data_IF_342951325522
#
_entry.id   IF_342951325522
#
_cell.length_a   1.000
_cell.length_b   1.000
_cell.length_c   1.000
_cell.angle_alpha   90.00
_cell.angle_beta   90.00
_cell.angle_gamma   90.00
#
_symmetry.space_group_name_H-M   'P 1'
#
loop_
_entity.id
_entity.type
_entity.pdbx_description
1 polymer ?
#
# COMPACT_ATOMS: atom_id res chain seq x y z
N UNK A 1 -31.34 -8.13 -3.98
CA UNK A 1 -30.72 -7.98 -2.95
C UNK A 1 -29.53 -6.76 -4.08
N UNK A 2 -29.45 -5.51 -3.86
CA UNK A 2 -28.76 -4.63 -4.36
C UNK A 2 -28.13 -3.82 -2.89
N UNK A 3 -26.84 -4.13 -2.67
CA UNK A 3 -25.75 -3.55 -1.56
C UNK A 3 -25.80 -2.37 -2.06
N UNK A 4 -25.91 -1.30 -0.96
CA UNK A 4 -25.38 0.36 -1.08
C UNK A 4 -24.27 0.63 -0.31
N UNK A 5 -23.88 -0.01 0.68
CA UNK A 5 -22.36 -0.11 1.41
C UNK A 5 -21.99 -1.07 2.09
N UNK A 6 -20.98 -1.16 2.24
CA UNK A 6 -20.03 -2.13 3.07
C UNK A 6 -18.98 -1.94 3.82
N UNK A 7 -19.84 -2.12 5.48
CA UNK A 7 -18.16 -1.00 6.09
C UNK A 7 -18.07 -2.70 7.24
N UNK A 8 -16.61 -3.06 7.96
CA UNK A 8 -16.28 -3.59 8.74
C UNK A 8 -16.29 -2.88 10.06
N UNK A 9 -16.97 -3.35 11.06
CA UNK A 9 -17.14 -3.22 12.28
C UNK A 9 -16.02 -2.92 13.23
N UNK A 10 -15.92 -2.55 14.40
CA UNK A 10 -14.82 -2.78 15.64
C UNK A 10 -14.89 -3.89 16.14
N UNK A 11 -15.98 -5.12 15.76
CA UNK A 11 -15.91 -6.11 16.18
C UNK A 11 -15.52 -7.15 15.18
N UNK A 12 -14.86 -6.38 13.76
CA UNK A 12 -14.18 -7.91 12.92
C UNK A 12 -15.34 -7.94 11.95
N UNK A 13 -16.35 -7.61 11.94
CA UNK A 13 -17.58 -8.91 11.20
C UNK A 13 -18.21 -7.27 10.25
N UNK A 14 -18.54 -8.42 9.30
CA UNK A 14 -18.96 -7.35 7.85
C UNK A 14 -20.32 -6.54 8.32
N UNK A 15 -20.85 -5.40 8.05
CA UNK A 15 -21.80 -5.03 7.91
C UNK A 15 -22.75 -4.85 6.50
N UNK A 16 -23.43 -4.99 5.82
CA UNK A 16 -24.02 -4.67 4.85
C UNK A 16 -25.37 -3.85 4.84
N UNK A 17 -25.17 -2.23 4.14
CA UNK A 17 -26.27 -2.31 4.04
C UNK A 17 -26.97 -2.30 2.84
N UNK A 18 -28.37 -2.26 2.46
CA UNK A 18 -29.05 -2.25 1.39
C UNK A 18 -30.31 -1.00 1.46
N UNK A 19 -30.34 -0.07 0.67
CA UNK A 19 -31.55 0.80 0.53
C UNK A 19 -31.85 0.89 -1.31
N UNK A 20 -32.62 1.57 -1.31
CA UNK A 20 -33.04 2.39 -2.49
C UNK A 20 -34.37 3.43 -2.62
N UNK A 21 -34.66 4.12 -3.60
CA UNK A 21 -35.63 4.60 -3.72
C UNK A 21 -37.07 3.98 -3.59
N UNK A 22 -38.28 4.06 -2.01
CA UNK A 22 -38.96 3.71 -2.78
C UNK A 22 -38.98 2.19 -1.73
N UNK A 23 -37.59 1.99 -1.11
CA UNK A 23 -37.70 0.42 -0.40
C UNK A 23 -37.24 0.69 1.17
N UNK A 24 -37.70 -0.21 1.81
CA UNK A 24 -37.22 0.06 3.70
C UNK A 24 -35.69 -0.60 3.52
N UNK A 25 -34.75 0.18 3.67
CA UNK A 25 -33.43 0.31 3.98
C UNK A 25 -33.11 -0.93 5.44
N UNK A 26 -32.34 -1.69 5.45
CA UNK A 26 -32.17 -2.90 6.28
C UNK A 26 -30.66 -2.86 6.28
N UNK A 27 -29.89 -3.44 7.75
CA UNK A 27 -28.70 -3.33 7.92
C UNK A 27 -28.31 -5.09 8.35
N UNK A 28 -27.16 -5.56 7.63
CA UNK A 28 -26.88 -7.23 7.92
C UNK A 28 -25.90 -7.54 8.21
N UNK A 29 -25.51 -7.86 9.28
CA UNK A 29 -24.41 -8.34 10.25
C UNK A 29 -24.11 -9.71 9.69
N UNK A 30 -23.01 -9.76 8.75
CA UNK A 30 -22.14 -11.01 8.07
C UNK A 30 -21.44 -11.78 9.44
N UNK A 31 -21.91 -12.56 9.80
CA UNK A 31 -21.03 -13.38 10.81
C UNK A 31 -20.35 -14.94 10.23
N UNK A 32 -19.20 -15.27 10.15
CA UNK A 32 -18.36 -16.36 10.12
C UNK A 32 -18.82 -17.50 10.31
N UNK A 33 -19.60 -18.76 10.72
CA UNK A 33 -19.86 -20.02 11.21
C UNK A 33 -19.08 -20.23 12.23
N UNK A 34 -19.68 -21.13 13.22
CA UNK A 34 -18.76 -21.75 14.50
C UNK A 34 -17.79 -22.18 13.84
N UNK A 35 -17.54 -23.62 12.65
CA UNK A 35 -16.69 -23.86 12.53
C UNK A 35 -15.80 -23.00 11.58
N UNK A 36 -15.76 -21.83 11.10
CA UNK A 36 -15.19 -21.14 10.13
C UNK A 36 -14.29 -19.97 11.40
N UNK A 37 -14.93 -19.71 12.43
CA UNK A 37 -14.79 -19.28 13.76
C UNK A 37 -13.05 -19.47 13.86
N UNK A 38 -13.23 -21.04 14.13
CA UNK A 38 -12.34 -21.66 14.62
C UNK A 38 -11.19 -22.16 13.76
N UNK A 39 -11.42 -21.71 12.55
CA UNK A 39 -10.46 -22.47 11.43
C UNK A 39 -8.93 -22.07 12.02
N UNK A 40 -7.74 -22.99 11.74
CA UNK A 40 -6.72 -22.58 12.08
C UNK A 40 -6.00 -21.09 11.67
N UNK A 41 -6.54 -21.00 9.71
CA UNK A 41 -6.37 -19.66 9.34
C UNK A 41 -7.06 -18.10 9.37
N UNK A 42 -8.02 -18.45 10.14
CA UNK A 42 -9.06 -17.61 10.83
C UNK A 42 -8.00 -16.74 11.81
N UNK A 43 -7.52 -17.70 12.92
CA UNK A 43 -7.01 -16.73 14.36
C UNK A 43 -6.26 -15.79 13.69
N UNK A 44 -6.09 -14.73 14.70
CA UNK A 44 -6.14 -13.30 14.87
C UNK A 44 -4.58 -13.54 15.12
N UNK A 45 -3.70 -12.84 14.02
CA UNK A 45 -2.30 -12.82 14.38
C UNK A 45 -1.82 -12.74 16.05
N UNK A 46 -0.74 -12.85 16.64
CA UNK A 46 -0.45 -13.31 17.76
C UNK A 46 -0.21 -11.28 17.87
N UNK A 47 -0.43 -10.73 18.85
CA UNK A 47 -0.15 -9.17 18.81
C UNK A 47 0.58 -9.03 20.24
N UNK A 48 2.20 -9.56 20.27
CA UNK A 48 2.66 -10.01 21.76
C UNK A 48 3.12 -8.47 21.87
N UNK A 49 4.19 -7.88 21.06
CA UNK A 49 4.85 -6.92 20.68
C UNK A 49 3.93 -5.65 20.82
N UNK A 50 4.89 -4.66 20.69
CA UNK A 50 3.86 -3.02 20.22
C UNK A 50 3.86 -3.36 19.02
N UNK A 51 5.22 -3.87 18.16
CA UNK A 51 5.73 -3.98 16.33
C UNK A 51 4.19 -4.56 15.99
N UNK A 52 4.25 -5.90 16.56
CA UNK A 52 3.00 -6.89 15.88
C UNK A 52 1.44 -6.11 16.28
N UNK A 53 1.42 -5.13 17.16
CA UNK A 53 0.06 -4.37 17.30
C UNK A 53 -0.19 -3.06 16.53
N UNK A 54 1.29 -3.16 15.75
CA UNK A 54 1.29 -1.89 14.81
C UNK A 54 0.96 -2.66 13.15
N UNK A 55 1.99 -3.57 13.04
CA UNK A 55 2.34 -4.63 11.51
C UNK A 55 0.54 -5.08 11.23
N UNK A 56 -0.02 -5.51 12.59
CA UNK A 56 -1.29 -6.39 12.41
C UNK A 56 -2.56 -5.30 12.61
N UNK A 57 -2.42 -4.33 12.74
CA UNK A 57 -3.63 -3.46 12.80
C UNK A 57 -4.64 -3.78 12.19
N UNK A 58 -5.95 -3.99 12.95
CA UNK A 58 -6.90 -4.15 12.04
C UNK A 58 -7.62 -3.04 11.49
N UNK A 59 -8.30 -2.67 10.18
CA UNK A 59 -8.34 -1.38 9.50
C UNK A 59 -7.88 -0.25 9.73
N UNK A 60 -6.39 -0.50 9.57
CA UNK A 60 -5.78 0.73 9.83
C UNK A 60 -5.71 1.76 9.02
N UNK A 61 -6.44 2.36 8.68
CA UNK A 61 -6.98 3.38 8.08
C UNK A 61 -7.99 3.95 8.71
N UNK A 62 -8.88 3.38 9.33
CA UNK A 62 -10.01 3.49 10.28
C UNK A 62 -9.18 4.20 11.45
N UNK A 63 -10.29 5.42 11.73
CA UNK A 63 -9.65 6.37 12.92
C UNK A 63 -9.61 5.77 14.41
N UNK A 64 -10.58 4.72 14.48
CA UNK A 64 -10.77 4.39 15.94
C UNK A 64 -9.57 3.62 15.72
N UNK A 65 -9.22 2.22 15.15
CA UNK A 65 -7.49 1.96 14.63
C UNK A 65 -6.82 2.44 14.61
N UNK A 66 -6.07 4.02 14.00
CA UNK A 66 -5.24 4.60 14.05
C UNK A 66 -4.85 5.19 15.78
N UNK A 67 -6.40 5.61 16.18
CA UNK A 67 -6.02 6.31 17.52
C UNK A 67 -5.13 5.10 18.83
N UNK A 68 -5.51 4.10 18.18
CA UNK A 68 -4.55 2.91 18.98
C UNK A 68 -3.04 2.59 18.39
N UNK A 69 -2.82 2.41 16.92
CA UNK A 69 -1.78 2.32 16.36
C UNK A 69 -0.80 2.96 16.17
N UNK A 70 -1.47 4.47 16.00
CA UNK A 70 -0.22 5.55 15.69
C UNK A 70 0.37 6.10 17.11
N UNK A 71 -0.25 6.06 18.23
CA UNK A 71 0.79 6.14 19.57
C UNK A 71 2.20 5.42 19.50
N UNK A 72 1.61 3.78 19.67
CA UNK A 72 2.71 2.58 19.58
C UNK A 72 3.46 2.85 18.45
N UNK A 73 3.34 3.19 17.54
CA UNK A 73 4.55 3.78 16.45
C UNK A 73 5.27 4.52 16.00
N UNK A 74 5.22 6.01 17.24
CA UNK A 74 5.29 6.54 17.63
C UNK A 74 6.65 6.35 18.44
N UNK A 75 6.42 5.61 19.55
CA UNK A 75 6.81 5.26 20.91
C UNK A 75 8.11 4.36 20.33
N UNK A 76 7.80 3.11 19.09
CA UNK A 76 8.89 1.94 18.15
C UNK A 76 9.82 3.35 17.47
N UNK A 77 9.55 4.10 17.03
CA UNK A 77 10.31 4.74 15.82
C UNK A 77 10.36 4.11 14.75
N UNK A 78 11.37 4.86 13.97
CA UNK A 78 11.54 4.23 12.60
C UNK A 78 12.20 2.43 12.39
N UNK A 79 13.24 2.62 13.41
CA UNK A 79 13.86 1.14 13.35
C UNK A 79 13.25 -0.05 12.38
N UNK A 80 12.26 -0.28 14.03
CA UNK A 80 11.87 -1.47 13.51
C UNK A 80 11.57 -1.72 12.41
N UNK A 81 10.69 -0.62 12.06
CA UNK A 81 9.69 -0.91 10.86
C UNK A 81 10.40 -0.85 9.31
N UNK A 82 11.79 -0.65 9.73
CA UNK A 82 12.90 -0.53 8.19
C UNK A 82 13.33 -2.17 8.44
N UNK A 83 13.48 -2.78 9.90
CA UNK A 83 13.81 -3.79 9.47
C UNK A 83 12.58 -4.66 9.13
N UNK A 84 11.41 -4.90 9.66
CA UNK A 84 10.52 -5.43 9.05
C UNK A 84 10.19 -5.23 7.99
N UNK A 85 10.29 -4.31 7.09
CA UNK A 85 9.76 -4.12 5.78
C UNK A 85 11.00 -4.35 4.92
N UNK A 86 12.36 -4.50 5.76
CA UNK A 86 13.42 -5.10 4.30
C UNK A 86 13.54 -6.79 4.54
N UNK A 87 13.03 -7.90 5.79
CA UNK A 87 12.88 -8.66 6.07
C UNK A 87 12.06 -9.78 5.54
N UNK A 88 13.06 -10.25 4.22
CA UNK A 88 11.85 -11.27 3.41
C UNK A 88 11.42 -12.73 3.99
N UNK A 89 11.59 -12.47 5.66
CA UNK A 89 11.31 -13.69 6.08
C UNK A 89 9.75 -13.53 6.66
N UNK A 90 9.35 -11.85 6.55
CA UNK A 90 8.09 -11.70 7.45
C UNK A 90 7.14 -11.86 5.72
N UNK A 91 5.81 -12.18 6.23
CA UNK A 91 4.57 -12.39 5.51
C UNK A 91 4.45 -10.70 4.66
N UNK A 92 4.28 -10.92 3.38
CA UNK A 92 4.74 -9.82 2.39
C UNK A 92 3.49 -8.38 3.12
N UNK A 93 2.25 -8.81 3.35
CA UNK A 93 1.81 -7.71 3.97
C UNK A 93 2.30 -7.28 5.39
N UNK A 94 2.79 -7.67 6.28
CA UNK A 94 3.33 -6.74 7.23
C UNK A 94 4.46 -5.94 6.64
N UNK A 95 5.31 -6.45 5.87
CA UNK A 95 6.61 -5.54 4.83
C UNK A 95 5.51 -4.60 4.24
N UNK A 96 4.68 -4.64 3.83
CA UNK A 96 3.87 -3.45 2.92
C UNK A 96 3.21 -2.89 4.04
N UNK A 97 2.63 -2.68 5.11
CA UNK A 97 2.35 -2.19 6.26
C UNK A 97 3.59 -1.71 7.23
N UNK A 98 4.62 -1.96 7.31
CA UNK A 98 5.88 -1.73 7.91
C UNK A 98 6.32 -0.09 6.55
N UNK A 99 5.96 -0.24 5.05
CA UNK A 99 6.25 0.69 4.60
C UNK A 99 5.70 1.26 4.60
N UNK A 100 4.07 0.99 4.59
CA UNK A 100 2.78 2.48 4.93
C UNK A 100 3.33 3.32 6.45
N UNK A 101 3.90 2.70 7.38
CA UNK A 101 4.17 3.09 8.59
C UNK A 101 5.04 4.25 8.52
N UNK A 102 6.32 3.58 8.20
CA UNK A 102 7.34 4.65 7.46
C UNK A 102 6.90 5.67 6.75
N UNK A 103 6.21 5.83 6.01
CA UNK A 103 6.18 6.69 5.48
C UNK A 103 5.08 7.92 5.73
N UNK A 104 3.93 7.20 6.35
CA UNK A 104 2.72 8.04 7.17
C UNK A 104 3.15 8.75 8.32
N UNK A 105 3.88 8.11 9.41
CA UNK A 105 4.55 8.84 10.45
C UNK A 105 6.01 9.01 10.78
N UNK A 106 6.98 8.56 9.66
CA UNK A 106 8.53 8.81 10.03
C UNK A 106 9.21 9.43 9.21
N UNK A 107 8.22 10.36 7.98
CA UNK A 107 8.95 11.25 6.93
C UNK A 107 9.33 10.58 5.74
N UNK A 108 8.83 9.39 5.35
CA UNK A 108 8.92 8.23 4.46
C UNK A 108 10.16 7.42 4.44
N UNK A 109 10.83 6.51 3.54
CA UNK A 109 12.29 6.13 3.32
C UNK A 109 13.25 6.63 3.08
N UNK A 110 14.30 6.42 3.92
CA UNK A 110 15.52 6.69 3.61
C UNK A 110 16.03 6.36 2.10
N UNK A 111 17.10 7.05 1.91
CA UNK A 111 17.66 6.53 -0.13
C UNK A 111 18.09 5.15 0.11
N UNK A 112 18.74 4.79 0.77
CA UNK A 112 19.35 3.01 0.85
C UNK A 112 18.05 1.98 1.14
N UNK A 113 17.18 2.71 1.55
CA UNK A 113 15.97 2.00 2.23
C UNK A 113 15.29 1.38 0.83
N UNK A 114 14.97 2.89 0.36
CA UNK A 114 13.91 2.86 -0.85
C UNK A 114 14.90 2.12 -1.66
N UNK A 115 15.96 2.39 -2.26
CA UNK A 115 16.70 1.39 -3.11
C UNK A 115 16.52 -0.32 -2.80
N UNK A 116 17.05 -0.48 -1.51
CA UNK A 116 17.07 -1.46 -1.64
C UNK A 116 15.48 -2.43 -2.01
N UNK A 117 14.38 -1.51 -1.07
CA UNK A 117 12.78 -1.96 -1.44
C UNK A 117 12.45 -2.18 -3.05
N UNK A 118 13.34 -0.99 -3.94
CA UNK A 118 12.99 -1.62 -5.65
C UNK A 118 13.85 -2.24 -6.13
N UNK A 119 14.39 -3.06 -5.45
CA UNK A 119 15.17 -3.81 -5.99
C UNK A 119 15.06 -5.89 -5.12
N UNK A 120 13.48 -5.59 -4.36
CA UNK A 120 12.96 -6.70 -3.59
C UNK A 120 12.04 -7.38 -4.57
N UNK A 121 12.57 -8.45 -4.06
CA UNK A 121 12.07 -10.15 -4.79
C UNK A 121 10.43 -9.90 -5.05
N UNK A 122 9.66 -9.28 -4.14
CA UNK A 122 8.12 -9.45 -4.44
C UNK A 122 7.70 -7.90 -4.91
N UNK A 123 6.89 -8.54 -5.74
CA UNK A 123 6.61 -7.19 -6.66
C UNK A 123 5.49 -6.42 -5.94
N UNK A 124 4.64 -6.70 -5.02
CA UNK A 124 3.99 -5.77 -4.58
C UNK A 124 4.77 -5.34 -3.50
N UNK A 125 5.90 -5.69 -3.30
CA UNK A 125 6.83 -4.60 -1.70
C UNK A 125 7.30 -3.40 -2.74
N UNK A 126 8.08 -3.52 -4.53
CA UNK A 126 8.49 -2.97 -5.16
C UNK A 126 7.05 -1.72 -5.54
N UNK A 127 5.73 -2.09 -5.61
CA UNK A 127 5.25 -1.51 -6.01
C UNK A 127 4.64 -0.46 -5.21
N UNK A 128 4.49 -0.93 -3.66
CA UNK A 128 4.53 -0.28 -2.17
C UNK A 128 5.58 0.88 -2.58
N UNK A 129 6.72 0.69 -2.39
CA UNK A 129 7.89 1.57 -2.75
C UNK A 129 7.65 2.07 -3.44
N UNK A 130 7.52 2.34 -4.92
CA UNK A 130 7.18 3.71 -5.73
C UNK A 130 6.07 4.38 -5.36
N UNK A 131 4.88 3.97 -4.31
CA UNK A 131 4.17 4.80 -3.86
C UNK A 131 5.14 5.50 -2.64
N UNK A 132 5.71 5.00 -1.94
CA UNK A 132 6.33 5.34 -0.45
C UNK A 132 7.08 6.66 -1.14
N UNK A 133 7.96 6.09 -2.45
CA UNK A 133 8.99 7.37 -2.78
C UNK A 133 7.67 8.37 -3.38
N UNK A 134 7.12 8.62 -4.10
CA UNK A 134 6.56 9.55 -4.33
C UNK A 134 5.49 10.42 -3.01
N UNK A 135 5.59 9.97 -1.83
CA UNK A 135 5.07 10.80 -1.01
C UNK A 135 6.43 11.74 -0.59
N UNK A 136 7.18 10.84 0.09
CA UNK A 136 8.40 11.52 0.57
C UNK A 136 9.79 11.64 -0.63
N UNK A 137 10.15 12.04 -1.36
CA UNK A 137 11.18 11.87 -2.45
C UNK A 137 12.35 11.67 -1.57
N UNK A 138 13.15 10.52 -1.19
CA UNK A 138 14.38 10.50 -1.20
C UNK A 138 15.33 10.80 -2.26
N UNK A 139 16.61 11.03 -2.36
CA UNK A 139 17.36 11.31 -3.51
C UNK A 139 17.17 9.83 -4.02
N UNK A 140 17.86 10.52 -5.27
CA UNK A 140 17.61 9.59 -6.73
C UNK A 140 16.15 8.71 -7.02
N UNK A 141 15.28 9.43 -6.33
CA UNK A 141 13.74 9.05 -6.76
C UNK A 141 13.57 8.59 -8.05
N UNK A 142 13.84 9.81 -8.82
CA UNK A 142 13.51 9.74 -10.87
C UNK A 142 13.85 8.43 -11.00
N UNK A 143 15.69 7.83 -10.65
CA UNK A 143 16.21 6.77 -11.30
C UNK A 143 15.22 5.56 -10.81
N UNK A 144 14.74 5.56 -9.10
CA UNK A 144 14.51 4.58 -8.65
C UNK A 144 12.99 4.14 -9.62
N UNK A 145 12.01 5.27 -9.38
CA UNK A 145 10.62 5.33 -10.62
C UNK A 145 11.12 4.80 -12.03
N UNK A 146 12.14 5.26 -12.74
CA UNK A 146 12.41 5.20 -13.67
C UNK A 146 12.74 3.44 -14.18
N UNK A 147 13.37 2.89 -13.33
CA UNK A 147 13.32 1.19 -12.87
C UNK A 147 12.44 0.96 -12.88
N UNK A 148 11.82 1.32 -11.87
CA UNK A 148 10.28 0.34 -11.81
C UNK A 148 9.37 0.76 -12.40
N UNK A 149 9.62 1.65 -13.68
CA UNK A 149 8.67 2.23 -14.62
C UNK A 149 8.51 0.74 -15.94
N UNK A 150 9.99 0.24 -15.59
CA UNK A 150 10.70 -0.64 -16.82
C UNK A 150 10.23 -2.30 -16.29
N UNK A 151 9.84 -2.22 -14.51
CA UNK A 151 9.79 -3.54 -14.02
C UNK A 151 9.27 -4.74 -14.78
N UNK A 152 9.52 -6.18 -14.57
CA UNK A 152 8.83 -7.33 -15.73
C UNK A 152 7.39 -7.52 -15.24
N UNK A 153 6.90 -6.54 -13.67
CA UNK A 153 5.63 -6.83 -13.40
C UNK A 153 4.75 -5.55 -13.76
N UNK A 154 3.56 -6.14 -14.81
CA UNK A 154 2.65 -4.62 -14.66
C UNK A 154 1.78 -4.05 -13.74
N UNK A 155 1.76 -4.33 -12.79
CA UNK A 155 1.51 -3.95 -11.75
C UNK A 155 2.46 -3.12 -11.07
N UNK A 156 3.76 -3.31 -10.84
CA UNK A 156 4.82 -2.66 -10.43
C UNK A 156 4.85 -1.38 -11.68
N UNK A 157 4.97 -1.48 -12.83
CA UNK A 157 4.92 -0.35 -14.07
C UNK A 157 3.53 0.68 -13.80
N UNK A 158 2.65 0.43 -13.58
CA UNK A 158 1.46 1.13 -13.21
C UNK A 158 1.71 1.84 -12.02
N UNK A 159 2.31 1.67 -10.87
CA UNK A 159 2.70 2.14 -9.66
C UNK A 159 3.83 3.12 -9.52
N UNK A 160 4.48 3.01 -10.39
CA UNK A 160 5.68 3.99 -10.37
C UNK A 160 5.28 4.75 -11.81
N UNK A 161 4.60 4.82 -12.87
CA UNK A 161 3.89 5.48 -13.92
C UNK A 161 2.76 6.51 -12.81
N UNK A 162 2.29 5.44 -11.84
CA UNK A 162 0.99 6.47 -11.12
C UNK A 162 1.86 7.50 -10.09
N UNK A 163 3.32 7.43 -9.49
CA UNK A 163 4.11 7.94 -8.60
C UNK A 163 4.68 9.11 -9.83
N UNK A 164 4.95 8.78 -10.89
CA UNK A 164 5.76 9.75 -11.47
C UNK A 164 4.88 11.03 -11.76
N UNK A 165 3.55 10.88 -12.66
CA UNK A 165 2.42 11.81 -12.62
C UNK A 165 1.91 12.22 -11.17
N UNK A 166 2.24 11.70 -9.73
CA UNK A 166 2.00 11.97 -8.26
C UNK A 166 3.04 13.48 -8.17
N UNK A 167 4.57 13.39 -8.70
CA UNK A 167 5.67 13.94 -9.05
C UNK A 167 5.50 15.13 -9.37
N UNK A 168 5.18 15.18 -11.12
CA UNK A 168 5.57 15.46 -12.32
C UNK A 168 5.04 16.99 -11.76
N UNK A 169 4.09 17.71 -10.76
CA UNK A 169 2.82 19.22 -10.86
C UNK A 169 4.31 19.54 -9.81
N UNK A 170 5.18 19.08 -8.93
CA UNK A 170 6.33 19.70 -8.15
C UNK A 170 7.47 20.07 -8.18
N UNK A 171 8.03 18.53 -9.61
CA UNK A 171 9.38 19.01 -10.22
C UNK A 171 9.24 18.71 -11.52
N UNK A 172 8.33 19.25 -12.38
CA UNK A 172 8.51 19.15 -14.20
C UNK A 172 9.89 18.82 -14.32
N UNK A 173 11.15 19.19 -13.99
CA UNK A 173 12.73 18.54 -14.49
C UNK A 173 12.63 17.32 -14.52
N UNK A 174 12.20 16.36 -13.73
CA UNK A 174 12.28 14.68 -13.79
C UNK A 174 11.81 13.92 -14.72
N UNK A 175 10.86 15.05 -15.60
CA UNK A 175 10.08 14.42 -16.68
C UNK A 175 11.54 13.81 -17.70
N UNK A 176 12.22 14.57 -18.33
CA UNK A 176 13.41 14.76 -19.04
C UNK A 176 14.28 13.41 -18.42
N UNK A 177 14.43 12.51 -17.20
CA UNK A 177 14.77 11.33 -16.76
C UNK A 177 13.88 10.30 -16.72
N UNK A 178 12.44 10.17 -17.21
CA UNK A 178 11.51 9.19 -17.30
C UNK A 178 11.44 9.28 -19.06
N UNK A 179 11.99 9.99 -19.76
CA UNK A 179 11.34 9.88 -21.49
C UNK A 179 11.70 8.43 -22.06
N UNK A 180 13.27 7.90 -21.67
CA UNK A 180 13.20 6.43 -22.57
C UNK A 180 12.43 5.82 -21.83
N UNK A 181 12.10 5.45 -20.41
CA UNK A 181 10.65 4.66 -19.93
C UNK A 181 9.39 4.63 -20.49
N UNK A 182 9.19 5.84 -20.36
CA UNK A 182 7.59 6.40 -20.99
C UNK A 182 7.67 5.52 -22.41
N UNK A 183 8.44 5.93 -23.26
CA UNK A 183 8.70 5.49 -24.92
C UNK A 183 8.69 3.99 -24.66
N UNK A 184 9.34 3.31 -24.06
CA UNK A 184 9.55 1.49 -24.14
C UNK A 184 8.07 1.08 -23.05
N UNK A 185 7.42 1.94 -22.64
CA UNK A 185 6.07 1.44 -22.03
C UNK A 185 4.72 2.35 -23.21
N UNK A 186 5.12 3.09 -23.98
CA UNK A 186 4.04 2.78 -25.25
C UNK A 186 4.01 1.55 -26.09
N UNK A 187 4.70 0.78 -26.42
CA UNK A 187 4.66 -0.72 -26.72
C UNK A 187 4.46 -2.31 -26.14
N UNK A 188 3.89 -1.67 -24.88
CA UNK A 188 3.60 -2.85 -24.17
C UNK A 188 2.00 -3.22 -24.65
N UNK A 189 1.80 -4.51 -24.00
CA UNK A 189 0.45 -4.83 -24.23
C UNK A 189 -0.98 -4.38 -23.66
N UNK A 190 -0.65 -4.07 -21.76
CA UNK A 190 -1.00 -3.38 -21.10
C UNK A 190 -1.55 -1.84 -21.44
N UNK A 191 -2.87 -2.34 -21.71
CA UNK A 191 -3.51 -0.85 -21.73
C UNK A 191 -3.53 0.15 -21.13
N UNK A 192 -3.62 -0.22 -19.44
CA UNK A 192 -3.01 0.88 -18.51
C UNK A 192 -2.02 1.33 -18.26
N UNK A 193 -0.82 0.95 -18.91
CA UNK A 193 0.53 1.29 -18.68
C UNK A 193 0.33 1.83 -20.02
N UNK A 194 0.15 1.83 -20.99
CA UNK A 194 -0.10 2.59 -22.05
C UNK A 194 -0.53 3.84 -22.05
N UNK A 195 -1.54 3.73 -21.31
CA UNK A 195 -2.56 5.65 -21.07
C UNK A 195 -1.81 6.20 -20.11
N UNK A 196 -1.55 5.85 -19.00
CA UNK A 196 -0.18 6.38 -17.77
C UNK A 196 0.92 6.67 -18.57
N UNK A 197 1.67 6.32 -19.52
CA UNK A 197 2.48 6.74 -20.30
C UNK A 197 2.40 8.12 -20.93
N UNK A 198 1.25 8.03 -21.82
CA UNK A 198 0.58 8.75 -22.47
C UNK A 198 0.55 10.12 -22.09
N UNK A 199 -0.05 10.00 -20.64
CA UNK A 199 -0.60 10.98 -19.86
C UNK A 199 0.85 11.89 -19.17
N UNK A 200 1.58 11.26 -19.26
CA UNK A 200 3.20 11.51 -18.67
C UNK A 200 4.68 12.47 -19.85
N UNK A 201 4.09 12.03 -21.24
CA UNK A 201 4.48 12.46 -21.93
C UNK A 201 4.38 13.90 -22.61
#
# INVERSE_FOLDING_TARGET
FAPSDIEVGRDGEIYISIGGRGTKGSVFRVVPTPENRNHPNNRPPAMDTPLDKVLNAPQPLAEWSRARWQPLARQIGAGPFVEAALNPAHKTKLRLRAIEVLTEMCGGLEAETAARLTADGSHDVRARTAWAISRFPPQNTAQMLARLALDQEDYVRVKALEAMLYLLPTDPAQSAKWHKALQQNFNRPSIRVRLISARLA
#
